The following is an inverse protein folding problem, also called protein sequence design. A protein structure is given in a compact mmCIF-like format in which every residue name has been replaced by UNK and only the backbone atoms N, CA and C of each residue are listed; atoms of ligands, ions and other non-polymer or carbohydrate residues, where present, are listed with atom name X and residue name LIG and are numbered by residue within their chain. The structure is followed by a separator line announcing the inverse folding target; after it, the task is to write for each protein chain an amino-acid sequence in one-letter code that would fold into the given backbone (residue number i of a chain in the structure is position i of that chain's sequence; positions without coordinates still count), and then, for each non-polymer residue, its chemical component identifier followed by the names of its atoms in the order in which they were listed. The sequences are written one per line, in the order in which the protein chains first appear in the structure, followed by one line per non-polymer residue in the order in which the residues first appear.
data_IF_524990774978
#
_entry.id   IF_524990774978
#
_cell.length_a   1.000
_cell.length_b   1.000
_cell.length_c   1.000
_cell.angle_alpha   90.00
_cell.angle_beta   90.00
_cell.angle_gamma   90.00
#
_symmetry.space_group_name_H-M   'P 1'
#
loop_
_entity.id
_entity.type
_entity.pdbx_description
1 polymer ?
#
# COMPACT_ATOMS: atom_id res chain seq x y z
N UNK A 1 6.41 10.24 43.48
CA UNK A 1 6.24 8.58 42.39
C UNK A 1 5.07 8.37 42.44
N UNK A 2 4.32 8.67 41.07
CA UNK A 2 3.20 8.27 40.42
C UNK A 2 3.41 7.37 39.85
N UNK A 3 3.21 5.68 40.28
CA UNK A 3 3.39 4.36 39.33
C UNK A 3 3.22 4.37 38.15
N UNK A 4 3.78 3.93 37.11
CA UNK A 4 2.94 3.84 35.69
C UNK A 4 2.02 3.16 36.22
N UNK A 5 0.77 3.78 35.40
CA UNK A 5 -0.47 3.10 35.18
C UNK A 5 -0.48 1.94 34.34
N UNK A 6 -0.33 0.63 34.64
CA UNK A 6 -0.26 -0.49 34.14
C UNK A 6 -1.60 -0.23 33.18
N UNK A 7 -1.23 -0.20 31.05
CA UNK A 7 -1.79 -0.56 30.22
C UNK A 7 -2.30 -1.83 29.95
N UNK A 8 -3.21 -1.81 30.58
CA UNK A 8 -4.26 -3.41 30.71
C UNK A 8 -4.62 -3.55 29.39
N UNK A 9 -4.18 -4.28 28.13
CA UNK A 9 -4.99 -4.27 27.08
C UNK A 9 -6.37 -4.42 27.53
N UNK A 10 -7.14 -3.66 26.36
CA UNK A 10 -8.93 -3.86 26.28
C UNK A 10 -9.06 -4.81 26.34
N UNK A 11 -8.71 -5.24 24.64
CA UNK A 11 -8.81 -6.73 24.32
C UNK A 11 -7.60 -7.45 24.74
N UNK A 12 -7.92 -8.96 25.00
CA UNK A 12 -6.61 -10.14 25.19
C UNK A 12 -5.83 -10.13 23.61
N UNK A 13 -4.57 -10.42 23.30
CA UNK A 13 -3.78 -10.64 22.25
C UNK A 13 -3.77 -11.59 21.56
N UNK A 14 -4.59 -12.62 22.03
CA UNK A 14 -5.57 -13.85 21.03
C UNK A 14 -6.74 -13.12 19.81
N UNK A 15 -7.11 -11.85 20.67
CA UNK A 15 -8.47 -11.50 19.80
C UNK A 15 -7.84 -10.67 18.34
N UNK A 16 -7.03 -10.59 18.23
CA UNK A 16 -6.27 -10.42 16.40
C UNK A 16 -6.58 -11.60 15.80
N UNK A 17 -7.15 -12.77 16.74
CA UNK A 17 -7.46 -14.07 15.03
C UNK A 17 -9.09 -13.00 14.86
N UNK A 18 -9.65 -12.64 15.12
CA UNK A 18 -11.18 -11.76 14.87
C UNK A 18 -10.90 -10.98 13.59
N UNK A 19 -9.58 -10.69 13.58
CA UNK A 19 -9.42 -9.18 12.60
C UNK A 19 -8.61 -10.07 11.70
N UNK A 20 -8.11 -10.87 11.80
CA UNK A 20 -7.76 -11.90 10.82
C UNK A 20 -9.08 -12.90 9.90
N UNK A 21 -9.63 -12.83 10.89
CA UNK A 21 -11.06 -13.87 10.23
C UNK A 21 -11.60 -12.25 9.37
N UNK A 22 -11.91 -11.29 9.77
CA UNK A 22 -12.75 -10.58 8.93
C UNK A 22 -11.59 -9.87 8.04
N UNK A 23 -10.40 -9.73 8.14
CA UNK A 23 -9.39 -9.44 6.94
C UNK A 23 -9.10 -10.85 5.65
N UNK A 24 -9.61 -12.12 6.31
CA UNK A 24 -9.49 -13.12 5.21
C UNK A 24 -10.73 -13.06 4.55
N UNK A 25 -11.78 -12.31 4.90
CA UNK A 25 -12.94 -12.49 4.54
C UNK A 25 -13.27 -11.38 3.46
N UNK A 26 -12.85 -10.26 3.97
CA UNK A 26 -12.22 -8.99 2.87
C UNK A 26 -11.33 -9.17 1.66
N UNK A 27 -10.71 -10.43 1.77
CA UNK A 27 -9.20 -10.57 1.35
C UNK A 27 -10.20 -11.05 -0.23
N UNK A 28 -10.77 -12.10 0.33
CA UNK A 28 -12.26 -13.15 -0.84
C UNK A 28 -12.74 -12.05 -1.64
N UNK A 29 -13.61 -11.45 -1.02
CA UNK A 29 -14.58 -10.18 -1.93
C UNK A 29 -13.69 -9.44 -2.49
N UNK A 30 -12.24 -8.72 -2.14
CA UNK A 30 -11.38 -8.39 -2.96
C UNK A 30 -10.63 -8.53 -4.00
N UNK A 31 -10.47 -10.46 -4.03
CA UNK A 31 -10.17 -10.70 -4.94
C UNK A 31 -11.10 -10.91 -6.17
N UNK A 32 -12.46 -10.37 -6.19
CA UNK A 32 -13.60 -10.42 -6.58
C UNK A 32 -14.08 -9.11 -7.42
N UNK A 33 -13.64 -7.96 -6.76
CA UNK A 33 -13.55 -6.72 -6.78
C UNK A 33 -12.32 -6.47 -8.07
N UNK A 34 -11.41 -6.77 -7.35
CA UNK A 34 -9.97 -6.67 -8.29
C UNK A 34 -10.67 -6.86 -9.83
N UNK A 35 -11.24 -8.48 -10.44
CA UNK A 35 -11.37 -8.81 -10.93
C UNK A 35 -12.26 -7.85 -11.82
N UNK A 36 -13.03 -7.25 -11.16
CA UNK A 36 -14.69 -7.49 -11.68
C UNK A 36 -14.42 -5.58 -12.38
N UNK A 37 -14.13 -4.48 -11.22
CA UNK A 37 -14.50 -2.99 -11.16
C UNK A 37 -13.85 -2.61 -12.92
N UNK A 38 -12.32 -3.33 -12.72
CA UNK A 38 -11.62 -2.71 -13.72
C UNK A 38 -12.18 -2.46 -15.04
N UNK A 39 -13.01 -3.95 -15.43
CA UNK A 39 -14.16 -4.33 -16.66
C UNK A 39 -14.91 -3.41 -16.33
N UNK A 40 -15.15 -2.35 -15.53
CA UNK A 40 -16.56 -2.46 -15.47
C UNK A 40 -17.81 -3.32 -15.36
N UNK A 41 -17.42 -4.30 -14.55
CA UNK A 41 -18.38 -5.47 -14.56
C UNK A 41 -19.12 -4.79 -12.63
N UNK A 42 -20.54 -5.43 -12.70
CA UNK A 42 -21.39 -5.53 -11.57
C UNK A 42 -20.51 -5.83 -10.26
N UNK A 43 -20.46 -5.10 -9.41
CA UNK A 43 -20.23 -5.59 -7.89
C UNK A 43 -21.29 -6.77 -7.41
N UNK A 44 -22.53 -6.52 -8.05
CA UNK A 44 -24.16 -7.19 -7.09
C UNK A 44 -24.35 -7.98 -7.46
N UNK A 45 -24.22 -7.83 -9.51
CA UNK A 45 -25.02 -9.07 -9.89
C UNK A 45 -23.74 -9.69 -10.77
N UNK A 46 -23.85 -11.22 -11.13
CA UNK A 46 -24.57 -12.19 -9.99
C UNK A 46 -24.65 -11.70 -8.58
N UNK A 47 -24.88 -12.19 -7.79
CA UNK A 47 -24.60 -12.00 -6.43
C UNK A 47 -23.83 -12.84 -5.80
N UNK A 48 -23.32 -14.04 -6.44
CA UNK A 48 -22.95 -15.33 -6.41
C UNK A 48 -21.57 -15.45 -7.05
N UNK A 49 -20.53 -15.90 -6.51
CA UNK A 49 -19.08 -16.24 -6.89
C UNK A 49 -19.53 -17.33 -8.14
N UNK A 50 -18.80 -17.44 -9.66
CA UNK A 50 -19.23 -18.37 -9.99
C UNK A 50 -17.41 -18.81 -10.85
N UNK A 51 -17.29 -20.15 -11.08
CA UNK A 51 -16.28 -20.71 -11.54
C UNK A 51 -16.34 -20.09 -13.65
N UNK A 52 -15.14 -19.43 -13.50
CA UNK A 52 -15.43 -18.79 -14.96
C UNK A 52 -15.44 -20.35 -16.62
N UNK A 53 -14.70 -21.45 -16.08
CA UNK A 53 -14.64 -22.39 -16.96
C UNK A 53 -15.87 -23.50 -16.90
N UNK A 54 -16.17 -23.38 -15.43
CA UNK A 54 -17.73 -24.51 -15.57
C UNK A 54 -18.98 -23.79 -15.62
N UNK A 55 -18.74 -22.80 -15.17
CA UNK A 55 -20.09 -21.99 -15.10
C UNK A 55 -20.73 -22.51 -13.62
N UNK A 56 -19.78 -23.29 -12.97
CA UNK A 56 -20.16 -23.50 -11.53
C UNK A 56 -20.46 -23.24 -10.55
N UNK A 57 -21.66 -22.56 -9.62
CA UNK A 57 -22.14 -21.26 -8.42
C UNK A 57 -21.26 -22.18 -7.18
N UNK A 58 -20.26 -21.44 -6.85
CA UNK A 58 -19.48 -21.71 -5.85
C UNK A 58 -20.29 -21.78 -4.41
N UNK A 59 -20.38 -22.68 -3.45
CA UNK A 59 -20.91 -22.68 -2.14
C UNK A 59 -20.28 -21.70 -1.33
N UNK A 60 -21.01 -21.55 0.11
CA UNK A 60 -19.78 -20.68 1.29
C UNK A 60 -18.74 -21.75 1.23
N UNK A 61 -18.42 -23.07 1.35
CA UNK A 61 -17.65 -23.39 1.66
C UNK A 61 -16.36 -23.22 0.39
N UNK A 62 -16.62 -23.39 -0.85
CA UNK A 62 -15.49 -22.70 -1.85
C UNK A 62 -15.53 -21.56 -1.37
N UNK A 63 -15.89 -20.63 -0.82
CA UNK A 63 -15.27 -19.12 -0.28
C UNK A 63 -14.84 -19.04 0.71
N UNK A 64 -14.93 -20.03 1.38
CA UNK A 64 -13.85 -20.08 3.01
C UNK A 64 -12.68 -19.77 2.60
N UNK A 65 -12.04 -18.02 3.12
CA UNK A 65 -11.05 -17.85 2.66
C UNK A 65 -9.60 -18.26 3.23
N UNK A 66 -8.64 -18.77 2.48
CA UNK A 66 -7.38 -19.83 2.83
C UNK A 66 -8.25 -21.44 2.98
N UNK A 67 -8.77 -21.69 3.44
CA UNK A 67 -9.36 -23.20 3.85
C UNK A 67 -9.78 -23.91 2.50
N UNK A 68 -10.47 -22.83 1.82
CA UNK A 68 -10.78 -23.73 0.59
C UNK A 68 -10.18 -24.09 -0.08
N UNK A 69 -8.89 -23.26 -0.66
CA UNK A 69 -7.89 -22.76 -1.58
C UNK A 69 -7.20 -23.93 -1.26
N UNK A 70 -6.47 -24.08 0.31
CA UNK A 70 -5.79 -25.61 0.90
C UNK A 70 -6.57 -26.55 0.70
N UNK A 71 -7.58 -26.99 0.91
CA UNK A 71 -8.50 -28.05 0.92
C UNK A 71 -8.62 -29.11 -0.71
N UNK A 72 -8.86 -28.26 -1.37
CA UNK A 72 -8.86 -28.46 -3.11
C UNK A 72 -7.35 -28.50 -3.72
N UNK A 73 -6.26 -27.89 -3.12
CA UNK A 73 -4.97 -27.99 -3.32
C UNK A 73 -5.22 -26.61 -4.74
N UNK A 74 -5.47 -25.68 -4.58
CA UNK A 74 -5.82 -24.50 -5.59
C UNK A 74 -6.10 -24.58 -6.98
N UNK A 75 -7.45 -25.95 -6.68
CA UNK A 75 -8.51 -26.32 -8.19
C UNK A 75 -9.76 -26.24 -7.59
N UNK A 76 -10.50 -25.83 -8.46
CA UNK A 76 -12.15 -26.32 -8.82
C UNK A 76 -12.29 -27.54 -8.34
N UNK A 77 -13.51 -27.61 -7.44
CA UNK A 77 -14.44 -29.12 -6.85
C UNK A 77 -14.74 -29.57 -8.24
N UNK A 78 -15.42 -28.72 -8.98
CA UNK A 78 -16.04 -29.01 -9.97
C UNK A 78 -15.67 -29.93 -11.03
N UNK A 79 -14.55 -28.51 -11.99
CA UNK A 79 -13.90 -29.20 -13.03
C UNK A 79 -12.12 -29.38 -13.22
N UNK A 80 -11.52 -28.79 -11.82
CA UNK A 80 -10.40 -29.41 -11.57
C UNK A 80 -9.67 -28.23 -12.43
N UNK A 81 -10.54 -27.38 -12.77
CA UNK A 81 -9.39 -25.97 -13.17
C UNK A 81 -8.68 -25.35 -11.92
N UNK A 82 -7.41 -24.86 -12.48
CA UNK A 82 -6.56 -24.05 -11.63
C UNK A 82 -7.09 -22.77 -10.89
N UNK A 83 -7.09 -22.41 -9.45
CA UNK A 83 -7.41 -21.27 -9.04
C UNK A 83 -6.14 -20.77 -8.78
N UNK A 84 -5.59 -19.47 -9.29
CA UNK A 84 -4.66 -18.67 -8.49
C UNK A 84 -3.89 -18.64 -7.47
N UNK A 85 -3.03 -18.32 -7.32
CA UNK A 85 -2.11 -18.77 -6.09
C UNK A 85 -2.06 -16.87 -5.10
N UNK A 86 -2.61 -16.35 -6.56
CA UNK A 86 -2.94 -14.60 -6.32
C UNK A 86 -4.03 -14.95 -5.09
N UNK A 87 -4.77 -15.70 -5.12
CA UNK A 87 -6.25 -15.80 -4.74
C UNK A 87 -5.91 -15.95 -3.18
N UNK A 88 -4.83 -17.02 -2.94
CA UNK A 88 -4.83 -17.61 -0.92
C UNK A 88 -3.63 -16.27 -1.02
N UNK A 89 -2.95 -15.41 -1.37
CA UNK A 89 -2.12 -14.43 -0.91
C UNK A 89 -2.62 -13.01 -1.08
N UNK A 90 -3.52 -12.79 -1.41
CA UNK A 90 -4.67 -11.76 -0.85
C UNK A 90 -5.84 -12.13 0.17
N UNK A 91 -6.22 -12.86 0.11
CA UNK A 91 -6.34 -13.36 1.62
C UNK A 91 -5.58 -13.51 2.71
N UNK A 92 -4.65 -13.84 2.79
CA UNK A 92 -3.56 -13.93 3.71
C UNK A 92 -2.94 -12.48 4.36
N UNK A 93 -2.30 -11.59 2.92
CA UNK A 93 -1.72 -10.30 2.97
C UNK A 93 -2.94 -9.56 3.76
N UNK A 94 -4.38 -8.99 3.28
CA UNK A 94 -5.58 -8.70 3.98
C UNK A 94 -5.97 -9.07 5.44
N UNK A 95 -6.09 -10.15 5.73
CA UNK A 95 -6.37 -10.98 7.16
C UNK A 95 -4.71 -10.77 7.90
N UNK A 96 -4.05 -10.68 7.44
CA UNK A 96 -2.50 -10.26 8.30
C UNK A 96 -2.80 -8.23 8.77
N UNK A 97 -3.17 -7.32 7.63
CA UNK A 97 -3.30 -6.66 7.88
C UNK A 97 -4.10 -5.80 8.61
N UNK A 98 -5.23 -7.14 9.08
CA UNK A 98 -6.36 -6.31 9.82
C UNK A 98 -6.21 -7.14 11.15
N UNK A 99 -5.38 -8.15 11.26
CA UNK A 99 -4.66 -9.01 12.19
C UNK A 99 -3.88 -7.66 13.27
N UNK A 100 -2.97 -6.88 12.33
CA UNK A 100 -1.95 -5.86 12.93
C UNK A 100 -2.80 -4.87 13.11
N UNK A 101 -3.58 -4.43 12.29
CA UNK A 101 -4.92 -3.06 13.00
C UNK A 101 -5.44 -3.33 13.80
N UNK A 102 -6.11 -4.56 13.91
CA UNK A 102 -7.01 -4.96 15.65
C UNK A 102 -5.86 -4.85 16.37
N UNK A 103 -4.50 -5.71 16.62
CA UNK A 103 -3.68 -5.54 17.89
C UNK A 103 -3.43 -4.41 17.99
N UNK A 104 -3.39 -2.88 16.84
CA UNK A 104 -2.64 -1.64 17.01
C UNK A 104 -4.37 -1.14 17.79
N UNK A 105 -5.45 -1.00 17.64
CA UNK A 105 -6.42 -0.28 17.86
C UNK A 105 -7.55 -0.89 19.06
N UNK A 106 -7.53 -1.72 18.72
CA UNK A 106 -7.78 -2.58 19.80
C UNK A 106 -7.62 -3.22 21.10
N UNK A 107 -6.29 -4.05 20.89
CA UNK A 107 -5.36 -4.50 22.05
C UNK A 107 -4.65 -3.65 22.88
N UNK A 108 -3.47 -2.84 22.02
CA UNK A 108 -2.31 -1.79 22.48
C UNK A 108 -3.14 -0.47 22.86
N UNK A 109 -4.02 0.16 21.84
CA UNK A 109 -4.12 1.49 21.98
C UNK A 109 -4.98 1.90 23.68
N UNK A 110 -5.05 3.16 24.09
CA UNK A 110 -5.29 2.95 25.89
C UNK A 110 -7.01 3.54 25.40
N UNK A 111 -7.73 3.48 24.41
CA UNK A 111 -9.17 4.10 24.48
C UNK A 111 -9.33 3.34 23.10
N UNK A 112 -9.91 1.90 22.75
CA UNK A 112 -10.28 1.22 21.66
C UNK A 112 -11.65 2.16 20.96
N UNK A 113 -11.05 2.43 19.86
CA UNK A 113 -12.31 2.99 19.19
C UNK A 113 -12.32 2.13 17.42
N UNK A 114 -13.76 1.85 17.88
CA UNK A 114 -13.93 1.05 16.94
C UNK A 114 -13.98 1.83 15.12
N UNK A 115 -14.32 2.80 15.39
CA UNK A 115 -13.93 3.89 14.24
C UNK A 115 -12.59 3.92 13.60
N UNK A 116 -11.53 3.83 14.45
CA UNK A 116 -10.14 3.40 13.90
C UNK A 116 -9.88 1.98 13.21
N UNK A 117 -10.47 0.75 14.17
CA UNK A 117 -10.05 -0.20 12.80
C UNK A 117 -11.23 -0.36 11.77
N UNK A 118 -12.11 0.71 11.90
CA UNK A 118 -12.61 0.18 10.49
C UNK A 118 -12.44 0.90 9.77
N UNK A 119 -12.25 2.36 9.72
CA UNK A 119 -11.23 3.20 9.10
C UNK A 119 -9.92 2.85 8.35
N UNK A 120 -9.10 2.31 9.65
CA UNK A 120 -7.69 1.69 8.47
C UNK A 120 -8.02 0.46 7.87
N UNK A 121 -9.30 -0.38 8.59
CA UNK A 121 -9.27 -1.84 7.62
C UNK A 121 -9.75 -1.35 6.41
N UNK A 122 -10.63 -0.41 6.48
CA UNK A 122 -11.11 -0.24 5.13
C UNK A 122 -10.24 0.71 3.84
N UNK A 123 -9.15 1.42 4.60
CA UNK A 123 -8.06 1.70 3.39
C UNK A 123 -7.14 0.92 3.61
N UNK A 124 -6.89 -0.30 4.13
CA UNK A 124 -6.18 -1.24 3.58
C UNK A 124 -6.38 -1.96 2.57
N UNK A 125 -7.53 -2.38 3.06
CA UNK A 125 -8.54 -3.08 1.77
C UNK A 125 -8.66 -2.24 0.43
N UNK A 126 -8.73 -0.92 0.51
CA UNK A 126 -8.98 -0.29 -0.80
C UNK A 126 -7.52 0.04 -1.31
N UNK A 127 -6.47 0.17 -0.83
CA UNK A 127 -4.79 0.33 -0.75
C UNK A 127 -4.79 -0.96 -1.78
N UNK A 128 -4.62 -2.13 -0.80
CA UNK A 128 -4.46 -3.17 -1.45
C UNK A 128 -4.82 -3.83 -2.89
N UNK A 129 -6.39 -3.68 -3.11
CA UNK A 129 -7.23 -3.30 -4.32
C UNK A 129 -6.46 -2.48 -5.31
N UNK A 130 -5.96 -1.21 -5.19
CA UNK A 130 -5.10 -0.76 -6.14
C UNK A 130 -4.14 -1.05 -6.37
N UNK A 131 -3.33 -1.80 -5.53
CA UNK A 131 -2.24 -2.90 -6.03
C UNK A 131 -2.04 -3.06 -6.60
N UNK A 132 -3.04 -4.52 -6.36
CA UNK A 132 -2.67 -5.44 -7.30
C UNK A 132 -3.84 -5.49 -8.74
N UNK A 133 -4.83 -4.20 -8.45
CA UNK A 133 -4.97 -3.82 -9.79
C UNK A 133 -4.12 -2.65 -10.66
N UNK A 134 -3.60 -1.83 -10.26
CA UNK A 134 -2.34 -0.90 -11.10
C UNK A 134 -1.45 -1.83 -11.17
N UNK A 135 -0.85 -3.06 -10.74
CA UNK A 135 -0.21 -3.82 -11.25
C UNK A 135 -0.30 -4.57 -11.91
N UNK A 136 -1.49 -5.14 -12.64
CA UNK A 136 -1.60 -6.12 -13.28
C UNK A 136 -2.38 -5.26 -14.64
N UNK A 137 -2.79 -4.21 -13.99
CA UNK A 137 -3.67 -3.69 -15.85
C UNK A 137 -2.85 -1.81 -15.39
N UNK A 138 -1.98 -1.31 -14.87
CA UNK A 138 -1.33 0.22 -14.93
C UNK A 138 -2.95 1.06 -14.86
N UNK A 139 -3.44 0.77 -14.02
CA UNK A 139 -4.76 1.70 -13.93
C UNK A 139 -5.35 1.48 -12.40
N UNK A 140 -5.57 2.81 -12.43
CA UNK A 140 -6.19 3.11 -10.55
C UNK A 140 -7.63 3.59 -11.04
N UNK A 141 -8.85 2.82 -10.53
CA UNK A 141 -10.29 2.99 -10.83
C UNK A 141 -10.79 4.37 -9.76
N UNK A 142 -11.65 5.00 -10.52
CA UNK A 142 -11.92 6.12 -9.50
C UNK A 142 -13.11 5.84 -8.36
N UNK A 143 -13.25 4.85 -8.75
CA UNK A 143 -14.24 4.86 -7.70
C UNK A 143 -13.56 4.63 -6.01
N UNK A 144 -12.29 3.59 -6.38
CA UNK A 144 -11.13 3.44 -5.00
C UNK A 144 -10.75 4.55 -5.12
N UNK A 145 -10.06 5.41 -5.50
CA UNK A 145 -10.04 6.70 -4.97
C UNK A 145 -10.68 7.54 -4.19
N UNK A 146 -12.23 7.50 -4.63
CA UNK A 146 -13.17 8.46 -4.08
C UNK A 146 -13.55 7.47 -3.06
N UNK A 147 -13.60 6.45 -2.81
CA UNK A 147 -13.60 5.42 -1.64
C UNK A 147 -12.53 5.93 -0.36
N UNK A 148 -11.39 6.12 -0.67
CA UNK A 148 -9.92 6.07 -0.13
C UNK A 148 -10.19 7.34 0.71
N UNK A 149 -10.50 8.69 -0.63
CA UNK A 149 -10.70 10.03 0.30
C UNK A 149 -11.89 10.27 1.28
N UNK A 150 -13.04 9.46 0.90
CA UNK A 150 -14.11 9.20 1.73
C UNK A 150 -13.75 8.69 3.24
N UNK A 151 -13.18 7.45 3.11
CA UNK A 151 -12.77 6.96 4.09
C UNK A 151 -11.85 8.08 5.01
N UNK A 152 -10.71 8.62 4.74
CA UNK A 152 -10.02 9.77 5.23
C UNK A 152 -10.71 10.98 5.45
N UNK A 153 -11.44 11.54 5.12
CA UNK A 153 -12.33 12.47 5.59
C UNK A 153 -12.96 12.61 6.86
N UNK A 154 -14.01 11.51 6.52
CA UNK A 154 -15.14 10.38 8.06
C UNK A 154 -14.03 10.20 8.73
N UNK A 155 -12.78 9.89 8.73
CA UNK A 155 -11.61 9.62 9.69
C UNK A 155 -11.32 10.99 10.73
N UNK A 156 -10.73 11.46 9.59
CA UNK A 156 -10.65 13.12 10.02
C UNK A 156 -11.99 13.67 10.76
N UNK A 157 -13.13 13.71 10.37
CA UNK A 157 -14.08 14.80 11.12
C UNK A 157 -14.18 13.43 12.34
N UNK A 158 -14.27 12.54 12.48
CA UNK A 158 -14.49 11.36 13.90
C UNK A 158 -13.98 11.88 14.92
N UNK A 159 -12.36 12.23 14.61
CA UNK A 159 -11.34 13.07 15.26
C UNK A 159 -11.54 14.47 15.29
N UNK A 160 -12.18 15.01 15.08
CA UNK A 160 -12.01 16.65 15.09
C UNK A 160 -11.11 17.10 14.27
N UNK A 161 -10.22 16.49 13.38
CA UNK A 161 -8.99 16.82 13.02
C UNK A 161 -9.22 16.69 11.58
N UNK A 162 -10.36 17.22 11.04
CA UNK A 162 -10.95 17.16 9.76
C UNK A 162 -10.18 18.33 8.60
N UNK A 163 -9.68 19.56 9.54
CA UNK A 163 -8.79 20.72 9.37
C UNK A 163 -7.12 20.23 8.78
N UNK A 164 -6.68 18.78 9.38
CA UNK A 164 -5.98 18.24 9.06
C UNK A 164 -5.49 17.27 7.75
N UNK A 165 -7.20 16.24 7.57
CA UNK A 165 -7.38 15.65 6.26
C UNK A 165 -7.26 16.70 4.93
N UNK A 166 -8.02 17.55 5.17
CA UNK A 166 -8.17 18.74 4.08
C UNK A 166 -6.67 19.05 3.56
N UNK A 167 -6.14 19.35 4.44
CA UNK A 167 -4.48 19.54 4.60
C UNK A 167 -4.05 18.96 3.38
N UNK A 168 -3.70 17.45 4.73
CA UNK A 168 -3.21 16.49 3.69
C UNK A 168 -3.89 16.25 1.98
N UNK A 169 -5.15 16.29 2.19
CA UNK A 169 -5.47 15.95 0.61
C UNK A 169 -4.98 16.98 -0.41
N UNK A 170 -4.96 18.12 0.18
CA UNK A 170 -4.44 19.23 -0.90
C UNK A 170 -3.31 18.95 -1.33
N UNK A 171 -2.29 18.03 0.03
CA UNK A 171 -0.76 18.16 -0.11
C UNK A 171 -0.88 17.08 -0.84
N UNK A 172 -1.18 16.14 -0.49
CA UNK A 172 -1.29 14.87 -1.71
C UNK A 172 -1.21 15.35 -3.15
N UNK A 173 -2.53 15.77 -3.26
CA UNK A 173 -3.37 16.43 -4.62
C UNK A 173 -1.66 17.16 -5.58
N UNK A 174 -1.74 17.98 -4.75
CA UNK A 174 -0.45 19.19 -4.76
C UNK A 174 0.96 18.29 -5.14
N UNK A 175 1.79 17.98 -4.98
CA UNK A 175 2.51 17.38 -4.56
C UNK A 175 3.04 16.24 -5.87
N UNK A 176 2.08 15.25 -6.27
CA UNK A 176 1.69 14.40 -7.33
C UNK A 176 1.58 15.43 -8.72
N UNK A 177 0.66 16.31 -8.43
CA UNK A 177 0.17 16.76 -9.86
C UNK A 177 1.35 17.89 -10.36
N UNK A 178 2.10 18.54 -9.14
CA UNK A 178 3.21 19.14 -9.36
C UNK A 178 4.31 18.42 -10.15
N UNK A 179 4.54 16.85 -9.68
CA UNK A 179 5.65 16.21 -10.31
C UNK A 179 5.13 15.86 -11.71
N UNK A 180 3.72 15.74 -11.97
CA UNK A 180 3.18 15.57 -13.28
C UNK A 180 3.62 16.74 -14.46
N UNK A 181 3.05 17.96 -13.41
CA UNK A 181 3.36 19.19 -14.52
C UNK A 181 4.91 19.10 -14.50
N UNK A 182 6.14 19.64 -13.37
CA UNK A 182 7.58 19.89 -13.84
C UNK A 182 8.03 18.50 -14.78
N UNK A 183 7.58 17.42 -14.73
CA UNK A 183 7.98 16.27 -15.73
C UNK A 183 7.68 16.12 -16.77
N UNK A 184 6.43 16.82 -17.20
CA UNK A 184 5.97 17.39 -18.75
C UNK A 184 6.34 18.42 -19.19
N UNK A 185 6.67 19.51 -18.35
CA UNK A 185 7.57 20.72 -18.96
C UNK A 185 9.22 20.43 -19.28
N UNK A 186 9.61 19.42 -17.78
CA UNK A 186 10.68 19.42 -18.56
C UNK A 186 11.55 17.89 -19.59
N UNK A 187 10.42 16.85 -19.87
CA UNK A 187 11.00 15.78 -20.50
C UNK A 187 9.93 15.78 -21.39
N UNK A 188 8.94 16.22 -21.56
CA UNK A 188 7.64 16.52 -22.76
C UNK A 188 6.91 15.26 -22.84
N UNK A 189 6.94 14.53 -21.55
CA UNK A 189 6.21 13.19 -21.66
C UNK A 189 5.80 12.93 -20.86
N UNK A 190 4.37 12.15 -20.43
CA UNK A 190 3.77 12.10 -19.77
C UNK A 190 4.42 11.21 -18.31
N UNK A 191 4.43 11.77 -17.26
CA UNK A 191 5.49 11.46 -16.43
C UNK A 191 5.34 10.37 -15.17
N UNK A 192 3.71 10.10 -15.03
CA UNK A 192 2.58 9.72 -14.16
C UNK A 192 1.09 9.36 -14.45
N UNK A 193 0.75 8.56 -13.98
CA UNK A 193 -0.79 8.71 -14.29
C UNK A 193 -1.26 9.42 -13.43
N UNK A 194 -2.91 9.56 -14.10
CA UNK A 194 -3.94 10.65 -13.18
C UNK A 194 -4.43 10.04 -12.20
N UNK A 195 -4.55 8.52 -12.25
CA UNK A 195 -4.92 7.69 -10.93
C UNK A 195 -4.44 8.00 -9.72
N UNK A 196 -2.61 8.66 -9.63
CA UNK A 196 -1.90 8.49 -9.08
C UNK A 196 -2.27 9.82 -7.87
N UNK A 197 -2.48 11.13 -9.08
CA UNK A 197 -3.01 12.63 -8.28
C UNK A 197 -4.10 12.03 -7.10
N UNK A 198 -4.92 11.50 -8.01
CA UNK A 198 -6.46 11.02 -7.01
C UNK A 198 -6.20 10.16 -6.20
N UNK A 199 -5.27 9.55 -6.27
CA UNK A 199 -4.94 8.32 -4.96
C UNK A 199 -4.43 8.88 -3.78
N UNK A 200 -3.11 10.23 -4.34
CA UNK A 200 -2.68 10.68 -3.03
C UNK A 200 -3.66 11.44 -2.63
N UNK A 201 -4.14 12.16 -3.10
CA UNK A 201 -5.54 13.02 -2.40
C UNK A 201 -6.37 12.61 -1.36
N UNK A 202 -6.49 11.28 -1.20
CA UNK A 202 -7.53 10.32 -0.51
C UNK A 202 -6.48 9.69 0.49
N UNK A 203 -4.62 9.28 0.16
CA UNK A 203 -4.02 8.80 1.12
C UNK A 203 -3.51 10.06 1.87
N UNK A 204 -3.28 11.54 1.60
CA UNK A 204 -2.94 12.72 2.05
C UNK A 204 -4.20 12.86 3.20
N UNK A 205 -5.83 12.51 2.50
CA UNK A 205 -6.45 13.14 3.82
C UNK A 205 -6.58 11.88 4.72
N UNK A 206 -6.13 10.60 4.83
CA UNK A 206 -5.80 9.50 5.99
C UNK A 206 -4.96 10.00 6.20
N UNK A 207 -3.58 10.32 6.06
CA UNK A 207 -2.51 10.22 6.88
C UNK A 207 -2.91 11.70 7.54
N UNK A 208 -3.11 12.58 6.78
CA UNK A 208 -2.33 14.13 7.22
C UNK A 208 -1.10 14.61 6.36
N UNK A 209 -0.58 15.65 5.87
CA UNK A 209 0.36 16.48 5.53
C UNK A 209 1.57 15.63 6.10
N UNK A 210 1.83 15.17 7.40
CA UNK A 210 3.36 14.67 7.49
C UNK A 210 3.21 13.67 7.51
N UNK A 211 2.91 13.07 7.33
CA UNK A 211 2.68 11.38 7.03
C UNK A 211 2.98 11.12 5.52
N UNK A 212 2.05 12.52 5.03
CA UNK A 212 1.79 11.96 3.22
C UNK A 212 3.41 12.50 2.44
N UNK A 213 3.98 13.23 3.64
CA UNK A 213 5.38 13.48 2.78
C UNK A 213 6.42 12.18 3.30
N UNK A 214 6.65 11.62 4.66
CA UNK A 214 7.08 10.40 4.51
C UNK A 214 7.06 9.01 3.49
N UNK A 215 5.52 8.99 3.45
CA UNK A 215 4.72 8.07 2.12
C UNK A 215 5.80 8.69 0.81
N UNK A 216 5.64 9.76 0.59
CA UNK A 216 5.76 10.10 -1.00
C UNK A 216 7.38 9.00 -0.91
N UNK A 217 8.19 9.47 -0.12
CA UNK A 217 9.65 9.44 0.22
C UNK A 217 9.81 7.66 0.11
N UNK A 218 9.07 7.06 1.01
CA UNK A 218 8.76 5.13 1.40
C UNK A 218 8.31 5.26 -0.66
N UNK A 219 7.74 6.00 -1.05
CA UNK A 219 7.27 5.20 -2.46
C UNK A 219 8.27 5.11 -3.12
N UNK A 220 9.08 6.17 -3.21
CA UNK A 220 9.86 6.59 -4.08
C UNK A 220 11.16 5.41 -4.20
N UNK A 221 11.11 5.40 -2.79
CA UNK A 221 12.37 4.06 -2.75
C UNK A 221 11.93 2.24 -2.75
N UNK A 222 10.22 2.12 -2.39
CA UNK A 222 10.27 1.36 -3.01
C UNK A 222 9.77 0.88 -4.55
N UNK A 223 9.70 2.03 -5.15
CA UNK A 223 9.49 2.16 -6.68
C UNK A 223 10.71 1.93 -7.70
N UNK A 224 11.89 2.45 -6.37
CA UNK A 224 13.48 2.28 -7.09
C UNK A 224 14.01 0.92 -7.11
N UNK A 225 13.66 0.45 -5.83
CA UNK A 225 13.92 -1.49 -5.34
C UNK A 225 13.30 -2.19 -6.30
N UNK A 226 12.44 -1.70 -6.73
CA UNK A 226 11.06 -2.75 -7.66
C UNK A 226 11.28 -2.59 -8.96
N UNK A 227 11.81 -1.45 -9.48
CA UNK A 227 12.24 -0.89 -10.83
C UNK A 227 13.56 -1.73 -10.86
N UNK A 228 14.66 -1.60 -10.26
CA UNK A 228 15.63 -2.32 -10.04
C UNK A 228 15.49 -3.67 -10.34
N UNK A 229 14.78 -4.36 -9.43
CA UNK A 229 14.72 -5.68 -9.32
C UNK A 229 13.84 -6.38 -10.60
N UNK A 230 12.99 -5.40 -11.28
CA UNK A 230 11.97 -5.92 -12.67
C UNK A 230 13.04 -5.89 -14.02
N UNK A 231 14.15 -4.82 -13.96
CA UNK A 231 15.21 -4.84 -14.81
C UNK A 231 15.70 -6.36 -15.00
N UNK A 232 16.33 -6.45 -13.94
CA UNK A 232 17.15 -7.38 -13.09
C UNK A 232 16.47 -9.05 -13.53
N UNK A 233 14.98 -8.87 -13.05
CA UNK A 233 14.93 -10.51 -14.07
C UNK A 233 14.38 -10.51 -15.35
N UNK A 234 13.93 -9.33 -16.11
CA UNK A 234 14.43 -9.19 -17.73
C UNK A 234 15.62 -9.35 -18.47
N UNK A 235 16.64 -8.63 -17.91
CA UNK A 235 17.83 -8.99 -18.18
C UNK A 235 17.91 -10.34 -18.39
N UNK A 236 17.54 -10.99 -16.89
CA UNK A 236 18.18 -12.46 -16.64
C UNK A 236 17.23 -13.51 -17.90
N UNK A 237 16.20 -12.94 -18.06
CA UNK A 237 15.39 -13.89 -19.40
C UNK A 237 15.71 -13.65 -20.45
N UNK A 238 16.09 -12.29 -21.28
CA UNK A 238 16.83 -11.63 -22.16
C UNK A 238 17.99 -12.85 -22.60
N UNK A 239 18.96 -13.13 -21.13
CA UNK A 239 19.83 -13.94 -21.14
C UNK A 239 20.00 -15.44 -21.38
N UNK A 240 18.75 -16.05 -21.63
CA UNK A 240 18.80 -17.52 -21.72
C UNK A 240 19.24 -17.74 -22.78
N UNK A 241 19.77 -18.93 -23.43
CA UNK A 241 19.46 -19.54 -24.73
C UNK A 241 18.89 -19.58 -25.29
N UNK A 242 18.69 -18.88 -26.77
CA UNK A 242 17.30 -19.58 -27.35
C UNK A 242 17.70 -21.09 -27.74
N UNK A 243 15.65 -21.54 -27.77
CA UNK A 243 15.35 -22.88 -27.61
C UNK A 243 16.28 -22.88 -29.34
N UNK A 244 16.75 -24.92 -29.54
CA UNK A 244 17.44 -24.72 -30.42
C UNK A 244 16.34 -25.10 -31.16
N UNK A 245 16.19 -24.62 -33.16
CA UNK A 245 15.52 -24.79 -34.14
C UNK A 245 15.82 -26.16 -34.52
N UNK A 246 14.73 -26.86 -34.15
CA UNK A 246 14.26 -27.83 -34.39
C UNK A 246 13.13 -28.17 -34.79
N UNK A 247 12.77 -28.02 -36.17
CA UNK A 247 11.46 -29.02 -37.09
C UNK A 247 10.35 -28.61 -36.20
N UNK A 248 9.77 -27.75 -37.41
CA UNK A 248 8.56 -28.04 -37.87
C UNK A 248 8.10 -26.71 -38.62
N UNK A 249 8.68 -26.22 -39.82
CA UNK A 249 8.16 -25.59 -40.55
C UNK A 249 7.62 -25.97 -41.81
N UNK A 250 6.01 -25.81 -41.45
CA UNK A 250 5.27 -25.75 -41.93
C UNK A 250 4.39 -24.84 -42.02
N UNK A 251 4.70 -23.69 -43.23
CA UNK A 251 3.91 -23.09 -43.97
C UNK A 251 2.90 -22.32 -43.80
N UNK A 252 2.50 -20.57 -43.16
CA UNK A 252 2.19 -19.71 -43.78
C UNK A 252 2.75 -18.56 -44.36
N UNK A 253 2.69 -18.74 -45.03
CA UNK A 253 3.29 -17.22 -46.52
C UNK A 253 2.21 -16.17 -46.14
N UNK A 254 2.42 -15.10 -46.20
CA UNK A 254 1.47 -13.87 -46.34
C UNK A 254 0.86 -13.29 -45.06
N UNK A 255 1.69 -11.94 -44.27
CA UNK A 255 1.88 -10.69 -45.65
C UNK A 255 2.85 -9.36 -45.11
N UNK A 256 3.74 -9.37 -45.86
CA UNK A 256 4.35 -8.53 -45.77
C UNK A 256 3.63 -7.13 -45.69
N UNK A 257 3.97 -6.10 -44.70
CA UNK A 257 3.19 -5.20 -45.09
C UNK A 257 2.69 -4.53 -43.35
N UNK A 258 3.30 -4.19 -42.64
CA UNK A 258 2.54 -3.25 -41.38
C UNK A 258 3.65 -2.13 -41.46
N UNK A 259 3.84 -0.71 -41.54
CA UNK A 259 4.67 0.18 -41.13
C UNK A 259 5.22 -0.25 -39.78
N UNK A 260 5.76 -0.27 -38.98
CA UNK A 260 6.53 0.06 -37.36
C UNK A 260 6.05 0.81 -37.31
N UNK A 261 4.63 1.90 -37.44
CA UNK A 261 4.36 2.85 -36.13
C UNK A 261 4.58 2.49 -35.05
N UNK A 262 5.68 3.18 -34.30
CA UNK A 262 6.06 3.24 -32.71
C UNK A 262 4.37 4.43 -33.00
N UNK A 263 3.44 3.98 -31.93
CA UNK A 263 2.25 5.06 -31.58
C UNK A 263 3.61 6.16 -30.76
N UNK A 264 3.42 7.52 -31.61
CA UNK A 264 3.72 8.47 -31.02
C UNK A 264 3.05 8.90 -30.45
N UNK A 265 3.58 8.55 -28.46
CA UNK A 265 2.91 9.03 -27.37
C UNK A 265 2.44 10.57 -27.43
N UNK A 266 1.25 10.87 -28.18
CA UNK A 266 0.68 12.55 -28.25
C UNK A 266 0.70 13.04 -26.85
N UNK A 267 1.80 13.94 -26.54
CA UNK A 267 1.96 14.17 -25.18
C UNK A 267 0.67 15.15 -24.87
N UNK A 268 0.27 14.92 -23.88
CA UNK A 268 -1.11 15.95 -23.82
C UNK A 268 -0.75 17.14 -23.43
N UNK A 269 -1.47 18.19 -23.64
CA UNK A 269 -1.24 19.62 -23.79
C UNK A 269 -1.37 20.20 -22.64
N UNK A 270 -0.31 21.07 -22.03
CA UNK A 270 -0.29 21.43 -20.71
C UNK A 270 -0.99 21.91 -20.58
N UNK A 271 -1.88 22.86 -21.04
CA UNK A 271 -3.38 23.52 -20.80
C UNK A 271 -4.31 22.38 -20.14
N UNK A 272 -3.96 21.10 -20.87
CA UNK A 272 -5.43 19.80 -20.41
C UNK A 272 -4.82 19.46 -18.87
N UNK A 273 -3.23 19.44 -18.75
CA UNK A 273 -2.79 19.03 -17.02
C UNK A 273 -3.59 19.98 -16.19
N UNK A 274 -3.26 21.01 -16.55
CA UNK A 274 -3.25 22.58 -15.41
C UNK A 274 -4.82 21.77 -15.71
N UNK A 275 -6.12 22.08 -16.34
CA UNK A 275 -7.58 22.20 -16.38
C UNK A 275 -7.79 20.52 -15.59
N UNK A 276 -7.31 19.14 -15.88
CA UNK A 276 -7.55 18.28 -15.22
C UNK A 276 -7.09 18.25 -13.31
N UNK A 277 -6.01 18.70 -13.12
CA UNK A 277 -5.47 18.96 -11.89
C UNK A 277 -6.27 19.93 -11.02
N UNK A 278 -7.01 21.02 -11.50
CA UNK A 278 -8.23 21.53 -11.07
C UNK A 278 -9.29 21.05 -10.93
N UNK A 279 -9.84 20.05 -11.86
CA UNK A 279 -10.84 19.29 -11.55
C UNK A 279 -10.55 18.48 -10.26
N UNK A 280 -9.49 17.83 -10.68
CA UNK A 280 -9.25 17.09 -9.13
C UNK A 280 -9.09 17.39 -8.03
N UNK A 281 -9.17 18.58 -7.82
CA UNK A 281 -9.03 19.46 -6.48
C UNK A 281 -10.18 19.55 -6.25
N UNK A 282 -10.95 20.10 -7.23
CA UNK A 282 -12.66 20.45 -6.95
C UNK A 282 -13.39 19.49 -6.69
N UNK A 283 -13.02 18.12 -6.88
CA UNK A 283 -13.55 16.52 -6.32
C UNK A 283 -14.55 16.69 -8.37
N UNK A 284 -14.66 17.57 -9.20
CA UNK A 284 -14.98 17.01 -10.00
C UNK A 284 -15.01 15.35 -10.57
N UNK A 285 -14.11 14.78 -10.06
CA UNK A 285 -14.09 13.86 -10.60
C UNK A 285 -14.99 12.87 -10.17
N UNK A 286 -15.50 13.15 -8.70
CA UNK A 286 -16.27 12.19 -8.05
C UNK A 286 -17.26 12.50 -8.14
N UNK A 287 -17.86 13.64 -8.52
CA UNK A 287 -18.97 14.35 -9.25
C UNK A 287 -19.32 13.54 -10.45
N UNK A 288 -18.85 13.07 -11.30
CA UNK A 288 -18.53 12.92 -12.80
C UNK A 288 -18.88 11.42 -12.45
N UNK A 289 -18.21 10.60 -11.46
CA UNK A 289 -19.00 8.97 -10.86
C UNK A 289 -20.31 8.53 -10.98
N UNK A 290 -21.11 10.14 -10.82
CA UNK A 290 -22.64 10.05 -10.31
C UNK A 290 -23.71 10.68 -11.44
N UNK A 291 -22.29 11.30 -12.75
CA UNK A 291 -23.10 12.08 -13.53
C UNK A 291 -22.51 11.72 -14.82
N UNK A 292 -22.81 10.58 -15.52
CA UNK A 292 -21.63 10.10 -16.66
C UNK A 292 -21.47 11.14 -17.55
N UNK A 293 -23.12 11.65 -18.02
CA UNK A 293 -22.54 12.53 -19.27
C UNK A 293 -21.97 13.50 -19.22
N UNK A 294 -21.82 13.76 -17.71
CA UNK A 294 -21.14 15.52 -17.06
C UNK A 294 -19.53 14.54 -17.30
N UNK A 295 -18.91 13.60 -17.19
CA UNK A 295 -18.20 13.06 -17.16
C UNK A 295 -17.64 13.01 -18.60
N UNK A 296 -18.08 12.42 -19.68
CA UNK A 296 -17.73 12.59 -21.08
C UNK A 296 -17.59 14.17 -21.68
N UNK A 297 -19.00 15.18 -21.03
CA UNK A 297 -18.36 16.38 -21.47
C UNK A 297 -16.76 17.33 -20.77
N UNK A 298 -16.80 17.02 -19.57
CA UNK A 298 -15.58 17.05 -18.77
C UNK A 298 -13.65 16.90 -19.18
N UNK A 299 -14.37 15.72 -19.32
CA UNK A 299 -12.78 14.28 -19.62
C UNK A 299 -12.98 14.20 -20.74
N UNK A 300 -14.11 14.36 -21.85
CA UNK A 300 -13.71 14.37 -23.06
C UNK A 300 -13.46 12.03 -23.44
N UNK A 301 -13.58 11.30 -22.35
CA UNK A 301 -13.37 9.94 -22.40
C UNK A 301 -14.85 9.55 -21.31
N UNK A 302 -14.84 8.44 -21.63
CA UNK A 302 -15.88 7.69 -20.75
C UNK A 302 -15.33 7.29 -19.14
N UNK A 303 -16.25 6.73 -18.38
CA UNK A 303 -15.43 6.28 -17.27
C UNK A 303 -14.93 4.90 -17.56
N UNK A 304 -13.38 5.24 -17.41
CA UNK A 304 -12.82 3.84 -17.69
C UNK A 304 -13.02 3.26 -19.44
N UNK A 305 -11.85 3.44 -20.47
CA UNK A 305 -12.48 2.83 -20.98
C UNK A 305 -12.26 1.31 -20.64
N UNK A 306 -13.59 0.86 -20.23
CA UNK A 306 -14.35 -0.42 -20.30
C UNK A 306 -12.63 -1.67 -20.78
N UNK A 307 -11.80 -2.51 -20.07
CA UNK A 307 -10.66 -2.96 -21.33
C UNK A 307 -11.07 -4.02 -21.83
N UNK A 308 -11.39 -3.37 -22.94
CA UNK A 308 -11.68 -4.28 -24.12
C UNK A 308 -10.80 -5.45 -23.96
N UNK A 309 -11.22 -6.88 -23.61
CA UNK A 309 -10.08 -7.90 -23.39
C UNK A 309 -9.88 -8.32 -24.94
N UNK A 310 -9.98 -7.06 -26.23
CA UNK A 310 -9.26 -7.42 -27.23
C UNK A 310 -7.84 -6.41 -27.40
N UNK A 311 -8.21 -5.17 -26.90
CA UNK A 311 -6.50 -4.55 -26.84
C UNK A 311 -6.09 -4.77 -25.95
N UNK A 312 -4.84 -5.38 -26.89
CA UNK A 312 -3.46 -6.16 -26.80
C UNK A 312 -2.41 -4.66 -26.76
N UNK A 313 -2.76 -4.09 -25.48
CA UNK A 313 -1.62 -2.86 -24.82
C UNK A 313 -0.30 -3.55 -24.05
N UNK A 314 0.33 -4.11 -24.62
CA UNK A 314 2.15 -5.00 -23.69
C UNK A 314 2.77 -3.37 -23.24
N UNK A 315 2.69 -3.06 -21.78
CA UNK A 315 3.55 -2.52 -21.40
C UNK A 315 4.94 -2.31 -21.98
N UNK A 316 5.90 -1.53 -22.28
CA UNK A 316 6.85 -1.33 -22.01
C UNK A 316 8.12 -2.04 -21.18
N UNK A 317 9.07 -2.32 -21.97
CA UNK A 317 10.09 -2.56 -20.27
C UNK A 317 10.53 -2.16 -19.61
N UNK A 318 10.47 -0.46 -19.58
CA UNK A 318 10.74 0.57 -18.68
C UNK A 318 8.69 0.78 -18.25
N UNK A 319 8.09 0.58 -18.42
CA UNK A 319 6.84 0.54 -17.45
C UNK A 319 6.33 0.26 -15.99
N UNK A 320 7.18 1.17 -15.51
CA UNK A 320 7.33 0.94 -13.95
C UNK A 320 5.82 1.61 -13.45
N UNK A 321 4.94 0.31 -12.94
CA UNK A 321 3.88 1.19 -12.34
C UNK A 321 4.21 1.74 -11.07
N UNK A 322 4.18 3.10 -10.76
CA UNK A 322 4.32 3.55 -10.08
C UNK A 322 3.27 3.69 -8.15
N UNK A 323 1.93 3.72 -8.97
CA UNK A 323 0.75 3.65 -7.88
C UNK A 323 1.23 2.38 -6.99
N UNK A 324 1.57 1.23 -7.13
CA UNK A 324 1.46 0.04 -5.97
C UNK A 324 2.32 0.53 -5.28
N UNK A 325 3.65 1.46 -4.92
CA UNK A 325 4.69 1.13 -4.44
C UNK A 325 4.00 2.46 -2.75
N UNK A 326 3.55 4.21 -3.75
CA UNK A 326 2.67 4.83 -3.22
C UNK A 326 1.88 3.85 -2.03
N UNK A 327 1.01 3.09 -2.93
CA UNK A 327 0.22 2.93 -2.04
C UNK A 327 0.90 1.66 -0.97
N UNK A 328 1.64 0.77 -1.13
CA UNK A 328 2.50 0.12 -0.20
C UNK A 328 3.47 1.04 0.43
N UNK A 329 3.96 2.44 0.34
CA UNK A 329 4.39 3.51 0.86
C UNK A 329 3.14 3.68 2.42
N UNK A 330 2.01 4.19 1.64
CA UNK A 330 0.33 4.23 2.26
C UNK A 330 0.57 3.59 3.53
N UNK A 331 0.18 2.13 3.55
CA UNK A 331 -0.11 1.00 4.57
C UNK A 331 0.97 0.97 5.15
N UNK A 332 2.18 1.56 4.86
CA UNK A 332 3.54 1.43 5.76
C UNK A 332 3.39 2.98 7.28
N UNK A 333 3.17 3.82 6.09
CA UNK A 333 3.02 5.23 7.05
C UNK A 333 1.78 4.59 7.75
N UNK A 334 0.66 4.24 7.68
CA UNK A 334 -0.47 4.39 8.26
C UNK A 334 0.05 2.99 9.41
N UNK A 335 0.44 2.18 9.32
CA UNK A 335 0.72 0.48 10.37
C UNK A 335 2.03 1.35 11.37
N UNK A 336 2.95 2.38 10.51
CA UNK A 336 3.99 2.81 11.45
C UNK A 336 4.19 3.71 11.52
N UNK A 337 2.71 4.69 11.91
CA UNK A 337 2.56 6.22 12.14
C UNK A 337 3.62 6.77 12.90
N UNK A 338 3.24 6.02 14.31
CA UNK A 338 3.67 6.88 15.60
C UNK A 338 5.50 6.74 15.50
N UNK A 339 6.00 6.04 15.12
CA UNK A 339 7.82 5.36 15.21
C UNK A 339 7.92 6.52 13.88
N UNK A 340 7.21 6.16 12.78
CA UNK A 340 7.89 7.57 11.62
C UNK A 340 7.71 9.30 12.28
N UNK A 341 6.46 9.71 12.66
CA UNK A 341 6.40 10.47 13.32
C UNK A 341 7.24 11.07 14.22
N UNK A 342 8.04 10.18 15.41
CA UNK A 342 8.84 10.37 16.18
C UNK A 342 10.25 10.38 15.61
N UNK A 343 10.16 9.79 14.77
CA UNK A 343 11.57 9.76 13.95
C UNK A 343 11.74 11.35 12.83
N UNK A 344 10.66 11.50 13.01
CA UNK A 344 11.10 12.65 12.07
C UNK A 344 11.21 14.08 12.72
N UNK A 345 10.08 14.05 13.96
CA UNK A 345 10.35 15.11 14.96
C UNK A 345 11.71 14.80 15.26
N UNK A 346 12.21 13.76 16.00
CA UNK A 346 13.84 13.76 16.18
C UNK A 346 14.67 13.82 15.53
N UNK A 347 15.07 13.83 14.18
CA UNK A 347 15.58 14.33 12.96
C UNK A 347 15.26 15.83 13.31
N UNK A 348 13.87 16.66 13.29
CA UNK A 348 13.85 18.31 13.35
C UNK A 348 14.51 18.73 14.59
N UNK A 349 14.08 18.52 15.72
CA UNK A 349 14.95 18.66 16.71
C UNK A 349 16.10 18.42 16.89
N UNK A 350 17.22 17.62 16.90
CA UNK A 350 18.32 17.61 15.98
C UNK A 350 19.08 18.94 15.35
N UNK A 351 17.94 18.72 13.86
CA UNK A 351 18.73 19.68 13.15
C UNK A 351 18.59 21.42 13.14
N UNK A 352 17.37 21.88 14.01
CA UNK A 352 17.44 22.99 14.47
C UNK A 352 17.76 23.45 16.03
N UNK A 353 18.65 22.43 16.16
CA UNK A 353 19.36 22.83 17.74
C UNK A 353 18.06 23.13 18.77
N UNK A 354 16.99 22.20 18.39
CA UNK A 354 16.01 22.13 19.42
C UNK A 354 16.06 21.04 20.47
N UNK A 355 17.30 20.82 21.27
CA UNK A 355 17.39 19.97 22.19
C UNK A 355 16.44 20.46 22.99
N UNK A 356 15.91 19.16 23.46
CA UNK A 356 15.08 18.68 24.85
C UNK A 356 15.89 19.48 26.19
N UNK A 357 16.02 20.41 26.29
CA UNK A 357 17.17 21.07 27.18
C UNK A 357 16.24 21.11 28.61
N UNK A 358 15.41 20.49 28.54
CA UNK A 358 14.56 20.42 29.84
C UNK A 358 14.13 18.98 30.53
N UNK A 359 14.67 18.13 31.24
CA UNK A 359 14.66 17.13 32.06
C UNK A 359 15.72 16.82 33.30
N UNK A 360 16.88 17.97 33.59
CA UNK A 360 17.88 17.80 34.28
C UNK A 360 17.92 18.74 35.11
N UNK A 361 17.48 20.13 35.13
CA UNK A 361 17.19 21.27 36.04
C UNK A 361 16.30 21.50 37.43
N UNK A 362 15.08 20.43 37.41
CA UNK A 362 14.21 20.68 38.09
C UNK A 362 14.30 19.89 39.58
N UNK A 363 15.89 18.75 39.73
CA UNK A 363 15.97 18.36 41.01
C UNK A 363 17.29 19.60 41.73
N UNK A 364 16.85 20.82 42.24
CA UNK A 364 17.50 21.56 42.98
C UNK A 364 18.63 20.66 44.41
N UNK A 365 19.53 20.22 43.66
CA UNK A 365 20.85 19.58 44.45
C UNK A 365 21.93 19.76 43.95
N UNK A 366 22.56 21.08 44.84
CA UNK A 366 24.11 21.33 44.17
C UNK A 366 24.76 20.17 45.02
N UNK A 367 25.56 19.58 44.21
CA UNK A 367 26.80 19.01 45.45
C UNK A 367 27.91 19.44 46.25
N UNK A 368 27.48 20.09 46.93
CA UNK A 368 29.00 20.96 47.53
C UNK A 368 29.03 20.02 49.31
N UNK A 369 30.37 19.92 49.46
CA UNK A 369 30.83 19.61 50.43
C UNK A 369 30.51 17.99 51.12
N UNK A 370 30.89 17.10 50.98
CA UNK A 370 31.52 16.04 51.88
C UNK A 370 32.27 15.48 51.24
N UNK A 371 33.95 15.09 51.27
CA UNK A 371 34.67 14.47 52.49
C UNK A 371 35.97 15.05 51.99
N UNK A 372 36.81 15.92 52.98
CA UNK A 372 38.30 16.51 53.06
C UNK A 372 38.54 15.04 53.90
N UNK A 373 39.69 14.29 53.74
CA UNK A 373 40.59 13.34 54.39
C UNK A 373 41.01 12.58 53.59
N UNK A 374 42.15 12.39 52.92
CA UNK A 374 43.31 11.62 52.84
C UNK A 374 43.05 10.22 52.22
N UNK A 375 44.27 10.26 51.02
CA UNK A 375 45.24 9.53 50.53
C UNK A 375 45.32 8.88 49.42
N UNK A 376 45.56 9.50 48.34
CA UNK A 376 45.80 8.83 47.30
C UNK A 376 46.36 7.62 46.73
N UNK A 377 45.55 6.71 46.13
CA UNK A 377 46.59 6.11 45.13
C UNK A 377 45.79 5.69 43.62
N UNK A 378 46.75 6.03 42.23
CA UNK A 378 46.48 5.69 40.94
C UNK A 378 46.35 4.13 41.16
N UNK A 379 45.49 3.87 40.22
CA UNK A 379 46.48 2.76 39.22
C UNK A 379 44.94 2.53 37.69
N UNK A 380 45.03 2.75 36.96
CA UNK A 380 44.72 1.86 35.67
C UNK A 380 43.41 1.39 35.23
N UNK A 381 42.97 1.45 34.11
CA UNK A 381 42.33 0.96 33.45
C UNK A 381 42.24 -1.12 33.43
N UNK A 382 41.37 -2.08 33.47
CA UNK A 382 41.46 -3.60 33.21
C UNK A 382 40.28 -4.13 32.33
N UNK A 383 40.10 -3.83 31.40
CA UNK A 383 39.43 -5.32 30.50
C UNK A 383 38.89 -6.47 30.83
N UNK A 384 37.79 -7.20 30.88
CA UNK A 384 37.91 -8.30 30.90
C UNK A 384 37.55 -8.91 29.75
N UNK A 385 38.73 -10.21 29.85
CA UNK A 385 38.65 -10.90 28.48
C UNK A 385 37.30 -11.81 28.40
N UNK A 386 37.12 -12.44 27.28
CA UNK A 386 36.29 -13.83 27.10
C UNK A 386 37.18 -15.23 27.63
N UNK A 387 36.60 -16.20 28.21
CA UNK A 387 36.63 -17.38 28.57
C UNK A 387 35.83 -18.65 29.20
N UNK A 388 35.28 -19.36 28.28
CA UNK A 388 34.79 -20.74 28.25
C UNK A 388 34.15 -21.60 29.16
N UNK A 389 33.28 -22.20 28.95
CA UNK A 389 32.37 -23.08 29.65
C UNK A 389 31.56 -24.00 28.61
N UNK A 390 31.77 -24.79 28.40
CA UNK A 390 31.31 -26.16 27.68
C UNK A 390 31.10 -27.41 28.61
N UNK A 391 30.07 -28.36 27.48
CA UNK A 391 28.46 -28.44 28.00
C UNK A 391 28.26 -29.83 29.24
N UNK A 392 27.39 -29.98 29.84
CA UNK A 392 26.59 -31.00 30.31
C UNK A 392 25.30 -30.96 29.92
N UNK A 393 24.18 -32.25 29.28
CA UNK A 393 23.13 -32.71 29.25
C UNK A 393 21.92 -32.01 29.30
N UNK A 394 21.80 -32.63 28.29
CA UNK A 394 20.78 -33.19 27.63
C UNK A 394 19.00 -32.81 28.12
N UNK A 395 18.56 -31.69 27.33
CA UNK A 395 16.74 -31.71 27.38
C UNK A 395 16.43 -30.68 25.95
N UNK A 396 15.93 -31.44 24.76
CA UNK A 396 15.07 -31.35 23.60
C UNK A 396 13.37 -30.87 24.34
N UNK A 397 13.07 -29.72 24.01
CA UNK A 397 11.56 -29.67 24.28
C UNK A 397 11.72 -28.58 23.24
N UNK A 398 10.82 -29.23 21.76
CA UNK A 398 10.14 -28.18 20.96
C UNK A 398 8.65 -28.24 21.64
N UNK A 399 8.52 -26.73 20.86
CA UNK A 399 6.83 -26.05 20.90
C UNK A 399 5.76 -26.87 22.44
N UNK A 400 5.13 -25.63 22.82
CA UNK A 400 3.93 -25.23 22.46
C UNK A 400 3.31 -23.57 22.01
#
# INVERSE_FOLDING_TARGET
MLDPIPVYPTLPPWSAVVGFILGALAGSFLNMLIWRLPRGKSLVDPAHSICPLCNHQLTPLDLMPIVSWLRTGGKCRHCGAPIAVRYLLVELLVGTLFAIIWLQTMTVAIDPHWGDFFAYAAAAAILVAIVFIDWELYIIPDELNAALLFVGLVYGASHGMIGESIKGAFLGWALIWGFVLLGRLAFGKDAMGDGDIKMMRGVGALLGPTLLVANVGIGVVLGLVGGIVGLAIEARKSSAPAPSPDANASTVEGTAGAEEGTPEFEATPIPLVLLSGALYLFCIDIVALFVPPLQKWIMGRYPAEVLDDNDNWEPSATAIPFGPYLAAGALICMLAGNPIKSAIKSYWDSATGATPRAAFEHSGRTPRSLIEGGQSTFYAEQKPRIGSLLPRDGQVIECL
#
